data_IF_940912134780
#
_entry.id   IF_940912134780
#
_cell.length_a   1.000
_cell.length_b   1.000
_cell.length_c   1.000
_cell.angle_alpha   90.00
_cell.angle_beta   90.00
_cell.angle_gamma   90.00
#
_symmetry.space_group_name_H-M   'P 1'
#
loop_
_entity.id
_entity.type
_entity.pdbx_description
1 polymer ?
#
# COMPACT_ATOMS: atom_id res chain seq x y z
N UNK A 1 0.12 3.83 8.96
CA UNK A 1 1.25 3.29 9.58
C UNK A 1 0.79 1.92 10.48
N UNK A 2 -0.54 2.55 11.28
CA UNK A 2 -0.91 1.62 12.47
C UNK A 2 -1.72 0.79 11.52
N UNK A 3 -2.13 0.76 10.19
CA UNK A 3 -2.71 -0.94 9.73
C UNK A 3 -1.80 -1.97 9.80
N UNK A 4 -0.58 -1.27 9.64
CA UNK A 4 0.23 -2.41 9.39
C UNK A 4 0.47 -3.76 10.28
N UNK A 5 0.81 -3.06 11.68
CA UNK A 5 0.85 -4.45 12.97
C UNK A 5 -0.85 -4.73 12.97
N UNK A 6 -1.98 -4.56 12.85
CA UNK A 6 -2.91 -4.91 13.36
C UNK A 6 -3.60 -5.87 11.74
N UNK A 7 -3.30 -5.42 11.15
CA UNK A 7 -4.36 -6.08 9.73
C UNK A 7 -3.38 -7.21 9.28
N UNK A 8 -1.64 -7.17 9.02
CA UNK A 8 -0.93 -8.39 9.07
C UNK A 8 -1.15 -9.78 9.58
N UNK A 9 -1.74 -9.78 10.75
CA UNK A 9 -2.15 -11.19 11.01
C UNK A 9 -3.75 -11.21 10.64
N UNK A 10 -4.51 -10.25 10.17
CA UNK A 10 -5.01 -10.96 9.26
C UNK A 10 -5.27 -10.99 8.18
N UNK A 11 -4.42 -10.46 7.49
CA UNK A 11 -4.03 -11.24 6.16
C UNK A 11 -3.73 -12.54 6.28
N UNK A 12 -2.49 -13.05 7.29
CA UNK A 12 -1.90 -13.94 7.68
C UNK A 12 -3.10 -15.20 7.69
N UNK A 13 -4.19 -14.82 8.39
CA UNK A 13 -5.71 -15.60 8.91
C UNK A 13 -6.70 -16.08 7.63
N UNK A 14 -6.14 -14.94 6.68
CA UNK A 14 -7.37 -15.36 5.83
C UNK A 14 -6.72 -15.94 4.78
N UNK A 15 -5.27 -16.11 4.57
CA UNK A 15 -4.48 -16.64 3.67
C UNK A 15 -4.46 -18.65 3.75
N UNK A 16 -4.72 -18.61 5.06
CA UNK A 16 -4.60 -20.06 5.47
C UNK A 16 -6.17 -20.36 5.66
N UNK A 17 -7.29 -19.49 5.55
CA UNK A 17 -8.59 -19.91 5.39
C UNK A 17 -9.56 -19.66 3.98
N UNK A 18 -9.08 -18.70 3.85
CA UNK A 18 -9.45 -18.80 1.74
C UNK A 18 -8.50 -18.69 0.93
N UNK A 19 -6.94 -19.58 1.37
CA UNK A 19 -6.04 -19.53 0.27
C UNK A 19 -5.37 -18.12 -0.21
N UNK A 20 -4.49 -17.90 -1.13
CA UNK A 20 -3.74 -16.89 -1.89
C UNK A 20 -4.84 -16.23 -2.70
N UNK A 21 -5.57 -16.60 -3.43
CA UNK A 21 -6.34 -16.00 -4.78
C UNK A 21 -7.70 -15.54 -3.97
N UNK A 22 -8.36 -16.11 -3.15
CA UNK A 22 -9.32 -15.82 -1.95
C UNK A 22 -8.39 -14.31 -1.05
N UNK A 23 -7.76 -14.34 -0.73
CA UNK A 23 -7.35 -13.45 0.11
C UNK A 23 -7.00 -12.18 -0.50
N UNK A 24 -6.24 -12.17 -1.92
CA UNK A 24 -5.98 -11.25 -2.44
C UNK A 24 -7.38 -10.32 -3.61
N UNK A 25 -8.27 -11.09 -3.43
CA UNK A 25 -10.05 -10.91 -4.04
C UNK A 25 -10.12 -10.20 -2.69
N UNK A 26 -10.26 -10.44 -1.74
CA UNK A 26 -10.55 -9.72 -0.63
C UNK A 26 -9.49 -8.74 -0.32
N UNK A 27 -8.66 -8.70 -0.67
CA UNK A 27 -7.78 -7.60 -0.18
C UNK A 27 -8.00 -6.42 -1.13
N UNK A 28 -7.72 -6.58 -2.53
CA UNK A 28 -8.50 -5.73 -3.72
C UNK A 28 -9.83 -5.10 -3.09
N UNK A 29 -10.82 -5.84 -2.73
CA UNK A 29 -12.42 -5.53 -2.26
C UNK A 29 -12.44 -4.13 -1.22
N UNK A 30 -11.48 -4.67 -0.51
CA UNK A 30 -11.08 -3.45 0.70
C UNK A 30 -10.49 -2.40 0.23
N UNK A 31 -9.55 -2.51 -1.02
CA UNK A 31 -9.11 -0.69 -1.27
C UNK A 31 -10.27 -0.33 -2.12
N UNK A 32 -11.33 -1.05 -2.58
CA UNK A 32 -12.29 -0.39 -3.42
C UNK A 32 -12.94 0.46 -2.14
N UNK A 33 -13.63 -0.12 -1.14
CA UNK A 33 -14.02 0.16 -0.30
C UNK A 33 -13.12 1.27 0.65
N UNK A 34 -12.36 1.77 0.65
CA UNK A 34 -11.18 2.41 1.00
C UNK A 34 -11.41 3.96 0.40
N UNK A 35 -10.66 3.36 -0.95
CA UNK A 35 -10.93 4.80 -2.17
C UNK A 35 -12.40 4.95 -2.06
N UNK A 36 -13.51 4.59 -2.07
CA UNK A 36 -15.01 5.05 -2.30
C UNK A 36 -15.08 5.70 -0.61
N UNK A 37 -14.15 5.73 0.72
CA UNK A 37 -14.44 6.48 1.64
C UNK A 37 -13.35 7.75 1.35
N UNK A 38 -12.16 7.68 0.90
CA UNK A 38 -11.53 8.95 -0.08
C UNK A 38 -12.98 9.99 -0.40
N UNK A 39 -13.70 9.51 -1.66
CA UNK A 39 -14.14 9.91 -2.45
C UNK A 39 -15.71 10.66 -1.79
N UNK A 40 -15.97 9.83 -0.89
CA UNK A 40 -17.16 10.43 0.45
C UNK A 40 -16.32 11.31 1.05
N UNK A 41 -15.55 11.42 1.24
CA UNK A 41 -14.91 12.55 1.82
C UNK A 41 -14.41 13.87 1.28
N UNK A 42 -14.12 13.25 0.13
CA UNK A 42 -14.26 14.64 -0.14
C UNK A 42 -15.33 15.45 -1.28
N UNK A 43 -16.65 14.16 -1.39
CA UNK A 43 -17.50 15.17 -1.69
C UNK A 43 -18.45 15.56 -0.32
N UNK A 44 -18.24 14.37 0.76
CA UNK A 44 -18.70 15.58 1.96
C UNK A 44 -18.17 16.54 2.40
N UNK A 45 -16.62 17.48 2.02
CA UNK A 45 -16.15 18.62 2.47
C UNK A 45 -16.51 19.42 1.40
N UNK A 46 -16.77 19.36 -0.03
CA UNK A 46 -17.48 19.58 -0.57
C UNK A 46 -19.21 20.36 -0.48
N UNK A 47 -20.11 19.36 -0.20
CA UNK A 47 -21.32 19.75 -0.19
C UNK A 47 -22.04 20.11 1.62
N UNK A 48 -20.88 20.05 2.16
CA UNK A 48 -21.40 20.70 3.49
C UNK A 48 -20.32 21.33 4.23
N UNK A 49 -19.67 22.38 3.58
CA UNK A 49 -18.52 23.15 4.17
C UNK A 49 -18.60 23.61 5.90
N UNK A 50 -19.87 23.95 6.37
CA UNK A 50 -20.10 23.95 7.11
C UNK A 50 -20.20 22.86 8.49
N UNK A 51 -19.98 21.66 8.52
CA UNK A 51 -19.94 20.30 8.90
C UNK A 51 -18.10 20.53 9.76
N UNK A 52 -17.79 21.44 10.40
CA UNK A 52 -16.89 21.66 10.92
C UNK A 52 -16.92 21.32 12.60
N UNK A 53 -15.97 20.54 12.90
CA UNK A 53 -15.43 20.32 14.13
C UNK A 53 -14.93 21.26 14.83
N UNK A 54 -14.82 21.50 15.75
CA UNK A 54 -13.83 22.61 16.61
C UNK A 54 -13.29 21.97 17.71
N UNK A 55 -11.84 21.57 17.78
CA UNK A 55 -10.94 21.29 18.58
C UNK A 55 -10.20 22.32 18.61
N UNK A 56 -10.05 23.43 20.21
CA UNK A 56 -9.55 23.79 20.48
C UNK A 56 -9.12 25.28 19.68
N UNK A 57 -8.33 26.03 19.21
CA UNK A 57 -7.83 26.63 18.41
C UNK A 57 -8.33 26.55 16.39
N UNK A 58 -8.47 24.94 16.22
CA UNK A 58 -8.08 24.79 15.19
C UNK A 58 -9.64 24.20 14.67
N UNK A 59 -9.93 24.52 13.78
CA UNK A 59 -11.28 24.08 12.50
C UNK A 59 -10.92 22.96 11.94
N UNK A 60 -11.20 21.33 12.12
CA UNK A 60 -11.39 20.65 11.38
C UNK A 60 -12.52 20.44 10.95
N UNK A 61 -12.20 19.79 9.27
CA UNK A 61 -13.24 19.73 8.26
C UNK A 61 -14.22 18.19 8.83
N UNK A 62 -15.24 18.13 8.93
CA UNK A 62 -15.50 16.84 8.80
C UNK A 62 -15.62 15.75 7.88
N UNK A 63 -15.25 15.75 7.09
CA UNK A 63 -14.47 15.13 5.77
C UNK A 63 -13.47 14.84 6.09
N UNK A 64 -12.35 15.32 6.98
CA UNK A 64 -11.34 14.81 7.29
C UNK A 64 -11.36 13.20 8.44
N UNK A 65 -12.65 13.02 9.05
CA UNK A 65 -12.86 11.94 10.04
C UNK A 65 -12.93 10.75 8.89
N UNK A 66 -13.51 11.52 8.01
CA UNK A 66 -14.00 10.20 6.50
C UNK A 66 -12.65 10.11 6.12
N UNK A 67 -11.49 10.83 5.61
CA UNK A 67 -10.25 10.94 4.80
C UNK A 67 -9.70 9.76 5.91
N UNK A 68 -9.90 9.66 7.55
CA UNK A 68 -8.77 9.14 8.38
C UNK A 68 -8.96 7.93 8.37
N UNK A 69 -10.43 7.45 8.11
CA UNK A 69 -10.85 5.90 8.11
C UNK A 69 -10.72 5.41 6.59
N UNK A 70 -10.58 6.14 6.03
CA UNK A 70 -10.30 5.91 4.02
C UNK A 70 -8.88 5.31 4.50
N UNK A 71 -8.14 6.56 5.09
CA UNK A 71 -6.60 6.26 4.82
C UNK A 71 -6.29 4.90 6.05
N UNK A 72 -6.77 4.41 6.58
CA UNK A 72 -6.94 3.45 7.36
C UNK A 72 -7.02 2.10 6.75
N UNK A 73 -8.17 2.33 6.44
CA UNK A 73 -8.78 1.39 5.49
C UNK A 73 -7.95 0.49 4.22
N UNK A 74 -7.96 1.39 3.23
CA UNK A 74 -6.67 1.98 2.51
C UNK A 74 -5.19 0.86 2.62
N UNK A 75 -4.89 1.17 4.23
CA UNK A 75 -3.23 1.12 4.46
C UNK A 75 -3.87 -0.51 5.12
N UNK A 76 -5.04 -0.90 5.22
CA UNK A 76 -5.34 -2.30 5.67
C UNK A 76 -5.58 -3.15 4.76
N UNK A 77 -6.07 -2.94 3.24
CA UNK A 77 -5.90 -3.34 2.17
C UNK A 77 -4.19 -3.68 1.67
N UNK A 78 -3.54 -2.38 1.53
CA UNK A 78 -2.32 -2.59 1.41
C UNK A 78 -1.18 -3.77 1.95
N UNK A 79 -1.23 -3.52 3.29
CA UNK A 79 -0.98 -4.90 4.23
C UNK A 79 -1.42 -6.35 4.00
N UNK A 80 -2.75 -6.27 3.70
CA UNK A 80 -3.15 -7.40 3.07
C UNK A 80 -2.67 -8.43 2.38
N UNK A 81 -2.57 -7.39 0.91
CA UNK A 81 -2.07 -7.23 -0.26
C UNK A 81 -0.59 -8.27 -0.23
N UNK A 82 0.07 -7.19 0.53
CA UNK A 82 1.41 -7.63 0.54
C UNK A 82 2.36 -8.67 1.44
N UNK A 83 1.04 -8.90 2.10
CA UNK A 83 1.39 -10.29 2.84
C UNK A 83 0.78 -11.52 2.09
N UNK A 84 0.05 -11.31 0.96
CA UNK A 84 -0.41 -12.43 0.23
C UNK A 84 0.57 -12.00 -1.25
N UNK A 85 0.91 -11.56 -1.64
CA UNK A 85 2.14 -11.09 -3.31
C UNK A 85 3.11 -11.71 -2.78
N UNK A 86 4.03 -11.61 -1.86
CA UNK A 86 5.36 -11.39 -1.89
C UNK A 86 5.49 -13.32 -1.65
N UNK A 87 4.88 -13.74 -0.56
CA UNK A 87 4.55 -15.17 -0.16
C UNK A 87 4.21 -16.16 -1.76
N UNK A 88 2.92 -15.45 -2.37
CA UNK A 88 2.65 -16.22 -3.75
C UNK A 88 3.64 -16.15 -4.85
N UNK A 89 4.71 -15.11 -4.80
CA UNK A 89 5.35 -15.20 -5.94
C UNK A 89 6.41 -15.75 -5.29
N UNK A 90 6.83 -16.39 -4.32
CA UNK A 90 8.34 -16.75 -4.35
C UNK A 90 7.27 -18.48 -4.16
N UNK A 91 6.42 -18.90 -3.49
CA UNK A 91 6.08 -20.52 -3.75
C UNK A 91 5.31 -20.66 -5.01
N UNK A 92 5.15 -20.22 -5.91
CA UNK A 92 4.63 -20.00 -7.41
C UNK A 92 5.51 -20.98 -7.94
N UNK A 93 5.32 -21.86 -8.43
CA UNK A 93 6.11 -22.60 -9.65
C UNK A 93 6.08 -22.55 -10.76
N UNK A 94 6.75 -21.56 -11.68
CA UNK A 94 7.13 -21.71 -12.92
C UNK A 94 8.44 -22.14 -13.51
N UNK A 95 8.26 -23.11 -14.02
CA UNK A 95 9.52 -23.18 -15.05
C UNK A 95 10.32 -22.80 -15.48
N UNK A 96 11.66 -22.80 -15.48
CA UNK A 96 12.65 -22.07 -15.77
C UNK A 96 13.06 -20.52 -15.32
N UNK A 97 12.09 -20.54 -13.93
CA UNK A 97 12.08 -19.12 -12.80
C UNK A 97 12.99 -19.84 -11.26
N UNK A 98 13.88 -18.70 -11.05
CA UNK A 98 14.16 -19.29 -9.73
C UNK A 98 13.02 -18.35 -8.38
N UNK A 99 12.75 -18.47 -7.33
CA UNK A 99 11.88 -18.08 -6.14
C UNK A 99 12.31 -16.18 -6.48
N UNK A 100 13.39 -16.23 -6.40
CA UNK A 100 14.07 -14.90 -6.02
C UNK A 100 14.48 -14.37 -7.00
N UNK A 101 14.29 -14.81 -8.31
CA UNK A 101 13.62 -13.92 -9.30
C UNK A 101 12.58 -13.35 -10.00
N UNK A 102 11.31 -14.00 -9.54
CA UNK A 102 9.77 -13.84 -9.46
C UNK A 102 10.17 -12.45 -8.45
N UNK A 103 10.15 -12.68 -7.09
CA UNK A 103 10.47 -11.92 -6.41
C UNK A 103 10.93 -10.30 -6.74
N UNK A 104 12.42 -10.65 -7.21
CA UNK A 104 13.06 -9.35 -8.13
C UNK A 104 11.64 -8.54 -9.22
N UNK A 105 11.42 -9.72 -9.88
CA UNK A 105 10.92 -8.71 -11.00
C UNK A 105 9.70 -7.86 -10.53
N UNK A 106 8.77 -8.70 -9.39
CA UNK A 106 7.92 -7.96 -9.03
C UNK A 106 7.82 -6.60 -7.94
N UNK A 107 9.48 -6.84 -7.50
CA UNK A 107 10.12 -5.42 -6.90
C UNK A 107 10.41 -4.38 -7.70
N UNK A 108 10.82 -4.86 -8.92
CA UNK A 108 11.22 -3.94 -9.83
C UNK A 108 10.01 -3.13 -10.75
N UNK A 109 8.96 -4.13 -10.87
CA UNK A 109 7.35 -3.70 -11.22
C UNK A 109 6.98 -2.98 -10.07
N UNK A 110 7.26 -3.01 -8.63
CA UNK A 110 6.83 -2.44 -7.66
C UNK A 110 7.53 -0.64 -7.88
N UNK A 111 9.27 -0.23 -8.29
CA UNK A 111 9.94 0.81 -8.01
C UNK A 111 9.14 1.43 -9.47
N UNK A 112 9.37 0.57 -10.61
CA UNK A 112 9.02 1.30 -11.82
C UNK A 112 7.87 2.25 -11.73
N UNK A 113 6.13 1.83 -10.97
CA UNK A 113 5.27 1.68 -10.59
C UNK A 113 5.17 2.90 -9.29
N UNK A 114 6.25 3.00 -8.27
CA UNK A 114 6.18 4.43 -7.21
C UNK A 114 6.94 5.31 -7.62
N UNK A 115 7.86 5.01 -8.91
CA UNK A 115 8.78 6.24 -9.81
C UNK A 115 7.99 6.85 -10.66
N UNK A 116 7.19 6.38 -11.42
CA UNK A 116 5.86 6.61 -12.24
C UNK A 116 4.61 7.43 -11.92
N UNK A 117 4.16 7.74 -10.61
CA UNK A 117 3.14 7.72 -9.68
C UNK A 117 3.05 9.31 -9.80
N UNK A 118 4.12 9.67 -9.08
CA UNK A 118 3.89 11.12 -8.62
C UNK A 118 3.83 12.12 -10.18
N UNK A 119 5.02 11.34 -11.41
CA UNK A 119 4.31 12.24 -12.62
C UNK A 119 3.39 12.14 -13.42
N UNK A 120 2.55 10.96 -13.33
CA UNK A 120 1.32 11.06 -13.53
C UNK A 120 -0.11 11.29 -12.82
N UNK A 121 0.17 11.92 -11.51
CA UNK A 121 -0.68 12.33 -10.37
C UNK A 121 -0.54 13.71 -10.79
N UNK A 122 1.36 14.34 -10.37
CA UNK A 122 0.76 15.67 -11.39
C UNK A 122 0.84 16.27 -11.98
N UNK A 123 1.14 15.52 -13.53
CA UNK A 123 0.93 15.79 -14.79
C UNK A 123 -0.04 15.80 -15.33
N UNK A 124 -0.95 14.09 -15.31
CA UNK A 124 -1.74 13.79 -16.09
C UNK A 124 -3.17 13.89 -15.33
N UNK A 125 -3.32 14.09 -13.89
CA UNK A 125 -4.35 14.16 -12.82
C UNK A 125 -4.67 15.39 -12.15
N UNK A 126 -3.82 16.20 -12.18
CA UNK A 126 -3.68 17.61 -11.66
C UNK A 126 -3.09 18.71 -12.89
N UNK A 127 -2.92 17.99 -13.99
CA UNK A 127 -2.91 18.96 -15.20
C UNK A 127 -1.58 20.10 -15.17
N UNK A 128 -0.44 19.87 -14.03
CA UNK A 128 0.72 20.51 -13.93
C UNK A 128 0.39 21.69 -12.75
N UNK A 129 -0.87 21.74 -12.17
CA UNK A 129 -1.45 22.44 -11.44
C UNK A 129 -0.41 22.74 -10.32
N UNK A 130 -0.04 23.94 -9.57
CA UNK A 130 0.57 23.73 -8.32
C UNK A 130 0.05 23.30 -7.42
N UNK A 131 0.57 23.03 -5.96
CA UNK A 131 -0.29 22.05 -5.22
C UNK A 131 -0.88 23.10 -3.92
N UNK A 132 -0.70 24.57 -4.27
CA UNK A 132 -1.61 25.67 -3.65
C UNK A 132 -2.99 25.88 -4.44
N UNK A 133 -2.93 25.48 -5.71
CA UNK A 133 -3.96 25.65 -6.60
C UNK A 133 -5.11 24.16 -6.33
N UNK A 134 -4.57 23.28 -6.05
CA UNK A 134 -5.44 22.05 -6.08
C UNK A 134 -6.72 22.17 -5.30
N UNK A 135 -7.83 22.25 -5.84
CA UNK A 135 -9.23 22.17 -4.93
C UNK A 135 -9.70 20.92 -4.80
N UNK A 136 -10.69 20.67 -3.65
CA UNK A 136 -11.05 19.27 -2.93
C UNK A 136 -11.75 18.28 -3.89
N UNK A 137 -12.59 19.26 -4.83
CA UNK A 137 -13.64 18.65 -5.64
C UNK A 137 -12.41 18.45 -6.80
N UNK A 138 -11.51 18.40 -7.20
CA UNK A 138 -10.32 17.92 -8.14
C UNK A 138 -9.88 16.62 -7.58
N UNK A 139 -10.05 15.90 -6.41
CA UNK A 139 -9.53 14.80 -6.29
C UNK A 139 -10.95 13.34 -6.14
N UNK A 140 -11.83 14.22 -6.62
CA UNK A 140 -13.01 12.96 -6.84
C UNK A 140 -12.63 11.96 -8.18
N UNK A 141 -12.19 13.00 -9.25
CA UNK A 141 -11.90 12.23 -10.44
C UNK A 141 -11.24 11.17 -10.48
N UNK A 142 -9.73 11.49 -9.97
CA UNK A 142 -8.84 10.87 -9.31
C UNK A 142 -9.46 8.96 -8.52
N UNK A 143 -9.87 9.60 -7.64
CA UNK A 143 -10.54 8.31 -7.03
C UNK A 143 -11.69 7.34 -7.29
N UNK A 144 -12.29 8.05 -7.91
CA UNK A 144 -12.93 7.12 -9.26
C UNK A 144 -12.20 6.37 -9.83
N UNK A 145 -11.14 7.23 -10.29
CA UNK A 145 -10.40 6.43 -11.76
C UNK A 145 -9.72 5.31 -11.16
N UNK A 146 -9.18 5.25 -10.09
CA UNK A 146 -8.62 4.64 -9.21
C UNK A 146 -9.09 3.44 -9.11
N UNK A 147 -10.98 3.96 -8.41
CA UNK A 147 -11.69 2.99 -8.07
C UNK A 147 -12.02 1.88 -9.35
N UNK A 148 -11.82 2.55 -10.34
CA UNK A 148 -12.45 1.85 -11.46
C UNK A 148 -11.16 1.11 -12.75
N UNK A 149 -10.03 1.37 -12.05
CA UNK A 149 -8.96 0.50 -12.43
C UNK A 149 -9.01 -0.60 -12.02
N UNK A 150 -8.97 -0.66 -10.58
CA UNK A 150 -9.02 -1.44 -9.25
C UNK A 150 -10.15 -2.78 -9.20
N UNK A 151 -11.33 -1.78 -10.03
CA UNK A 151 -12.43 -3.10 -10.20
C UNK A 151 -12.31 -3.77 -11.43
N UNK A 152 -11.71 -3.07 -12.46
CA UNK A 152 -10.99 -3.83 -13.28
C UNK A 152 -10.37 -5.20 -13.09
N UNK A 153 -8.96 -4.77 -12.43
CA UNK A 153 -8.20 -6.00 -11.60
C UNK A 153 -8.78 -6.73 -11.57
N UNK A 154 -10.07 -6.82 -10.86
CA UNK A 154 -10.83 -7.42 -9.83
C UNK A 154 -11.26 -8.70 -11.04
N UNK A 155 -12.07 -8.07 -11.56
CA UNK A 155 -12.68 -8.53 -12.63
C UNK A 155 -12.31 -9.14 -13.88
N UNK A 156 -10.54 -8.81 -14.05
CA UNK A 156 -10.02 -9.95 -14.59
C UNK A 156 -8.87 -11.33 -13.68
N UNK A 157 -8.67 -10.89 -12.55
CA UNK A 157 -8.59 -11.84 -11.68
C UNK A 157 -9.39 -12.90 -11.40
N UNK A 158 -10.76 -12.49 -11.71
CA UNK A 158 -11.77 -13.39 -11.03
C UNK A 158 -11.54 -14.47 -12.44
N UNK A 159 -11.57 -14.22 -13.72
CA UNK A 159 -11.16 -14.78 -14.96
C UNK A 159 -9.96 -15.53 -15.27
N UNK A 160 -9.05 -14.51 -14.72
CA UNK A 160 -7.71 -16.15 -14.73
C UNK A 160 -7.90 -16.88 -13.18
N UNK A 161 -7.44 -18.79 -14.34
CA UNK A 161 -6.79 -19.33 -13.59
C UNK A 161 -5.82 -18.80 -12.42
N UNK A 162 -5.63 -18.72 -11.55
CA UNK A 162 -4.48 -18.47 -10.75
C UNK A 162 -4.24 -19.76 -10.01
N UNK A 163 -3.02 -20.36 -10.17
CA UNK A 163 -2.80 -21.59 -9.48
C UNK A 163 -2.68 -21.65 -8.46
N UNK A 164 -3.80 -22.74 -7.46
CA UNK A 164 -3.58 -22.97 -6.15
C UNK A 164 -1.97 -23.36 -5.55
N UNK A 165 -1.83 -23.14 -4.64
CA UNK A 165 -0.19 -23.46 -4.04
C UNK A 165 -1.00 -24.23 -2.95
N UNK A 166 -1.05 -25.56 -3.17
CA UNK A 166 -1.32 -26.73 -1.73
C UNK A 166 -0.56 -26.60 -1.08
N UNK A 167 -0.88 -27.01 0.46
CA UNK A 167 0.26 -27.38 1.54
C UNK A 167 -0.10 -25.43 2.52
N UNK A 168 -0.84 -24.63 1.62
CA UNK A 168 -0.88 -23.58 2.56
C UNK A 168 -2.49 -23.04 3.44
N UNK A 169 -3.36 -24.63 3.22
CA UNK A 169 -4.30 -23.99 4.36
C UNK A 169 -3.99 -25.20 5.29
N UNK A 170 -3.69 -24.69 6.69
CA UNK A 170 -3.43 -25.27 7.78
C UNK A 170 -5.02 -26.24 8.05
N UNK A 171 -5.02 -27.67 8.60
CA UNK A 171 -6.09 -28.33 8.59
C UNK A 171 -6.53 -27.84 9.90
N UNK A 172 -7.95 -28.16 10.19
CA UNK A 172 -8.25 -27.62 11.13
C UNK A 172 -8.01 -28.92 12.54
N UNK A 173 -6.93 -28.60 13.35
CA UNK A 173 -6.46 -29.69 14.19
C UNK A 173 -4.64 -29.23 14.15
N UNK A 174 -3.98 -29.03 13.21
CA UNK A 174 -2.83 -29.72 13.14
C UNK A 174 -2.02 -28.55 13.91
N UNK A 175 -1.23 -28.94 15.17
CA UNK A 175 -0.50 -28.39 16.08
C UNK A 175 0.86 -27.82 15.69
N UNK A 176 1.34 -26.88 15.34
CA UNK A 176 2.49 -26.81 14.98
C UNK A 176 3.45 -27.27 16.21
N UNK A 177 4.41 -28.15 16.20
CA UNK A 177 5.30 -28.85 17.28
C UNK A 177 6.22 -27.52 17.88
N UNK A 178 6.32 -26.55 17.11
CA UNK A 178 7.16 -25.44 17.40
C UNK A 178 6.49 -24.29 17.27
N UNK A 179 6.42 -23.15 18.30
CA UNK A 179 5.86 -21.92 18.19
C UNK A 179 6.94 -20.84 16.74
N UNK A 180 6.43 -20.24 15.93
CA UNK A 180 7.40 -19.49 15.03
C UNK A 180 8.07 -18.65 15.65
N UNK A 181 7.93 -18.21 16.65
CA UNK A 181 8.74 -17.02 17.54
C UNK A 181 10.35 -17.98 18.16
N UNK A 182 10.38 -19.47 18.06
CA UNK A 182 11.33 -20.42 18.35
C UNK A 182 12.08 -20.27 17.53
N UNK A 183 12.40 -20.25 16.66
CA UNK A 183 13.05 -19.68 15.22
C UNK A 183 13.77 -18.47 15.43
N UNK A 184 15.22 -18.57 16.12
CA UNK A 184 16.06 -17.31 16.54
C UNK A 184 16.50 -16.72 15.24
N UNK A 185 16.59 -16.89 13.88
CA UNK A 185 16.65 -16.37 13.02
C UNK A 185 15.31 -15.48 12.23
N UNK A 186 14.41 -16.27 12.46
CA UNK A 186 12.91 -14.88 12.37
C UNK A 186 12.93 -14.11 13.17
N UNK A 187 13.09 -14.29 14.22
CA UNK A 187 13.15 -13.02 15.61
C UNK A 187 13.95 -11.88 15.41
N UNK A 188 15.39 -12.74 14.77
CA UNK A 188 16.26 -11.27 14.52
C UNK A 188 15.80 -10.89 13.33
N UNK A 189 15.46 -11.54 12.38
CA UNK A 189 15.15 -10.90 11.28
C UNK A 189 13.79 -10.08 11.13
N UNK A 190 12.80 -10.34 11.82
CA UNK A 190 11.96 -9.05 12.27
C UNK A 190 12.46 -7.92 12.88
N UNK A 191 13.14 -8.35 13.86
CA UNK A 191 14.10 -7.15 14.31
C UNK A 191 15.14 -6.11 13.88
N UNK A 192 15.46 -6.55 12.54
CA UNK A 192 16.04 -6.35 11.48
C UNK A 192 15.98 -5.60 10.47
N UNK A 193 14.56 -6.21 10.50
CA UNK A 193 13.50 -5.31 9.38
C UNK A 193 12.92 -4.02 10.11
N UNK A 194 12.24 -4.49 10.69
CA UNK A 194 11.91 -3.06 11.80
C UNK A 194 12.59 -2.05 11.94
N UNK A 195 13.84 -2.00 12.46
CA UNK A 195 15.17 -0.87 12.50
C UNK A 195 15.37 -0.74 10.87
N UNK A 196 15.52 -1.44 10.13
CA UNK A 196 15.93 -1.39 7.93
C UNK A 196 14.23 -0.48 7.88
N UNK A 197 13.58 -0.66 7.98
CA UNK A 197 12.06 -0.02 7.47
C UNK A 197 11.75 1.97 8.22
N UNK A 198 12.55 1.67 9.32
CA UNK A 198 12.60 3.07 10.37
C UNK A 198 13.58 3.54 10.01
N UNK A 199 14.42 3.82 9.50
CA UNK A 199 15.57 4.23 9.48
C UNK A 199 15.04 4.44 7.43
N UNK A 200 14.48 4.14 7.24
CA UNK A 200 14.64 4.09 5.45
C UNK A 200 13.41 5.52 5.21
N UNK A 201 12.31 4.92 6.34
CA UNK A 201 11.37 6.10 6.08
C UNK A 201 11.84 7.30 6.88
N UNK A 202 12.47 7.01 8.09
CA UNK A 202 13.53 8.71 8.40
C UNK A 202 13.40 9.17 7.63
N UNK A 203 14.83 8.43 7.00
CA UNK A 203 15.29 9.44 5.80
C UNK A 203 14.93 9.74 4.91
N UNK A 204 13.76 9.12 4.35
CA UNK A 204 12.83 9.90 3.07
C UNK A 204 12.33 10.94 3.37
N UNK A 205 11.71 10.97 4.71
CA UNK A 205 11.06 12.13 5.01
C UNK A 205 11.98 13.14 5.53
N UNK A 206 13.05 12.80 6.48
CA UNK A 206 13.99 14.04 6.36
C UNK A 206 14.76 14.75 5.03
N UNK A 207 14.73 13.62 4.01
CA UNK A 207 16.24 14.64 2.41
C UNK A 207 14.72 15.14 2.25
N UNK A 208 13.57 15.14 2.02
CA UNK A 208 11.99 15.75 1.12
C UNK A 208 12.34 17.02 2.27
N UNK A 209 11.85 16.58 3.47
CA UNK A 209 11.97 18.19 3.81
C UNK A 209 13.46 19.22 4.16
N UNK A 210 14.62 18.69 4.07
CA UNK A 210 15.31 19.39 3.89
C UNK A 210 15.52 20.16 1.99
N UNK A 211 15.02 19.17 1.27
CA UNK A 211 15.44 19.39 0.02
C UNK A 211 14.22 20.75 -0.06
N UNK A 212 13.29 20.74 -0.18
CA UNK A 212 12.24 21.99 0.20
C UNK A 212 13.01 23.20 1.35
N UNK A 213 13.20 23.00 2.27
CA UNK A 213 13.42 24.06 2.96
C UNK A 213 14.60 24.99 2.14
N UNK A 214 15.56 23.75 1.65
CA UNK A 214 16.98 24.39 1.04
C UNK A 214 16.76 24.74 -0.41
N UNK A 215 15.20 24.78 -0.64
CA UNK A 215 15.00 25.40 -2.12
C UNK A 215 15.74 24.38 -3.42
N UNK A 216 16.41 23.74 -2.75
CA UNK A 216 17.26 23.03 -4.39
C UNK A 216 16.55 22.24 -5.45
N UNK A 217 15.13 21.89 -5.10
CA UNK A 217 14.50 21.62 -6.15
C UNK A 217 13.03 21.51 -6.45
N UNK A 218 12.62 21.34 -7.84
CA UNK A 218 10.89 21.58 -7.67
C UNK A 218 10.72 20.32 -6.95
N UNK A 219 8.92 20.71 -6.51
CA UNK A 219 7.85 19.44 -5.68
C UNK A 219 8.29 18.15 -6.40
N UNK A 220 8.27 18.18 -7.60
CA UNK A 220 8.53 16.60 -8.32
C UNK A 220 9.32 16.16 -7.96
N UNK A 221 10.47 16.33 -8.43
CA UNK A 221 12.12 16.06 -8.13
C UNK A 221 12.13 15.27 -6.27
N UNK A 222 11.67 16.07 -5.40
CA UNK A 222 11.10 16.04 -4.04
C UNK A 222 10.92 14.50 -3.80
N UNK A 223 9.73 14.45 -4.80
CA UNK A 223 8.19 13.26 -4.42
C UNK A 223 9.34 12.28 -4.91
N UNK A 224 10.57 12.05 -5.93
CA UNK A 224 10.95 11.18 -6.89
C UNK A 224 12.23 10.78 -5.88
N UNK A 225 12.72 11.62 -5.14
CA UNK A 225 13.84 11.05 -4.48
C UNK A 225 13.07 10.29 -3.24
N UNK A 226 12.26 10.59 -2.64
CA UNK A 226 11.49 10.00 -1.85
C UNK A 226 10.78 8.31 -2.63
N UNK A 227 10.44 8.29 -3.03
CA UNK A 227 9.91 6.86 -3.96
C UNK A 227 11.10 6.02 -5.09
N UNK A 228 12.23 6.63 -5.23
CA UNK A 228 13.25 6.44 -5.81
C UNK A 228 14.12 4.87 -4.43
N UNK A 229 13.68 3.99 -4.84
CA UNK A 229 14.43 3.14 -3.85
C UNK A 229 16.21 3.00 -4.56
N UNK A 230 16.83 3.04 -3.58
CA UNK A 230 18.09 2.57 -3.93
C UNK A 230 18.40 1.58 -4.69
N UNK A 231 19.33 1.80 -5.85
CA UNK A 231 20.53 0.51 -6.16
C UNK A 231 20.38 -0.07 -5.26
N UNK A 232 21.12 -0.36 -4.17
CA UNK A 232 21.86 -1.35 -2.97
C UNK A 232 20.75 -2.35 -2.39
N UNK A 233 19.31 -1.83 -2.41
CA UNK A 233 18.62 -1.98 -2.32
C UNK A 233 18.05 -3.46 -2.40
N UNK A 234 18.56 -3.97 -4.15
CA UNK A 234 18.41 -4.88 -4.85
C UNK A 234 19.99 -5.64 -4.78
N UNK A 235 21.17 -5.28 -4.34
CA UNK A 235 21.77 -6.49 -4.70
C UNK A 235 22.33 -6.71 -2.83
N UNK A 236 21.62 -6.19 -1.77
CA UNK A 236 21.15 -6.97 -0.66
C UNK A 236 20.14 -8.23 -0.19
N UNK A 237 19.38 -8.27 -1.78
CA UNK A 237 18.32 -9.48 -1.39
C UNK A 237 18.89 -10.74 -2.25
#
# INVERSE_FOLDING_TARGET
FLAYPVCGGVGSSWISKYGYKGTLMRGLLVMIVGLGLFFASSYFTVHFPEANWHAGNNVIPGGFLIFLLGSFVVGASATILQVVINPYLTACHVKGTQSIQRLAIGGSANSVGTTLAPYFVTGVVFGGLSMEDIQIDQLMVPFLALMAVISLIVLLLMKLSLPDIQGTRVEKGEKLEKSVWSFRHLTLGVVAIFFYVGVEVCIGANINLYAIEMDYASPALICLLYTSPSPRDYAAS
#
